data_IF_523205567980
#
_entry.id   IF_523205567980
#
_cell.length_a   1.000
_cell.length_b   1.000
_cell.length_c   1.000
_cell.angle_alpha   90.00
_cell.angle_beta   90.00
_cell.angle_gamma   90.00
#
_symmetry.space_group_name_H-M   'P 1'
#
loop_
_entity.id
_entity.type
_entity.pdbx_description
1 polymer ?
#
# COMPACT_ATOMS: atom_id res chain seq x y z
N UNK A 1 -2.30 -21.11 6.49
CA UNK A 1 -2.60 -20.03 4.85
C UNK A 1 -3.92 -19.85 4.89
N UNK A 2 -4.18 -18.35 4.98
CA UNK A 2 -5.59 -18.45 4.64
C UNK A 2 -5.90 -18.31 2.52
N UNK A 3 -7.44 -17.99 2.52
CA UNK A 3 -7.19 -18.26 1.31
C UNK A 3 -7.14 -16.63 1.01
N UNK A 4 -7.77 -15.77 1.63
CA UNK A 4 -7.52 -14.24 1.27
C UNK A 4 -6.40 -13.96 1.21
N UNK A 5 -5.34 -14.44 1.97
CA UNK A 5 -3.60 -14.35 2.08
C UNK A 5 -3.25 -14.47 0.27
N UNK A 6 -3.79 -15.71 -0.09
CA UNK A 6 -3.22 -16.31 -1.13
C UNK A 6 -3.60 -14.87 -2.63
N UNK A 7 -5.23 -15.16 -2.38
CA UNK A 7 -5.83 -13.45 -3.39
C UNK A 7 -5.29 -12.63 -3.26
N UNK A 8 -4.86 -11.93 -2.01
CA UNK A 8 -4.14 -10.58 -1.86
C UNK A 8 -2.88 -10.66 -2.79
N UNK A 9 -2.55 -11.98 -2.04
CA UNK A 9 -0.92 -12.06 -2.70
C UNK A 9 -1.13 -11.98 -4.55
N UNK A 10 -2.25 -12.71 -5.28
CA UNK A 10 -2.26 -12.48 -6.53
C UNK A 10 -2.36 -11.40 -7.34
N UNK A 11 -3.69 -10.64 -6.31
CA UNK A 11 -3.65 -9.01 -6.56
C UNK A 11 -2.51 -8.16 -6.73
N UNK A 12 -1.73 -8.40 -6.02
CA UNK A 12 -0.27 -7.59 -5.97
C UNK A 12 0.36 -7.56 -7.47
N UNK A 13 -0.01 -8.59 -8.20
CA UNK A 13 1.04 -9.23 -9.30
C UNK A 13 0.14 -7.73 -10.31
N UNK A 14 -1.04 -7.94 -10.56
CA UNK A 14 -1.76 -6.78 -11.36
C UNK A 14 -0.95 -5.22 -11.66
N UNK A 15 -1.09 -5.42 -13.08
CA UNK A 15 -0.07 -4.38 -13.32
C UNK A 15 -1.24 -3.03 -13.91
N UNK A 16 -0.87 -1.72 -13.12
CA UNK A 16 -2.23 -1.05 -13.25
C UNK A 16 -1.45 0.09 -14.07
N UNK A 17 -2.26 1.11 -15.07
CA UNK A 17 -2.00 2.01 -15.55
C UNK A 17 -1.61 3.08 -14.29
N UNK A 18 -0.63 3.75 -14.48
CA UNK A 18 -0.43 5.32 -13.35
C UNK A 18 -1.32 5.85 -12.81
N UNK A 19 -2.08 6.12 -13.21
CA UNK A 19 -3.82 6.97 -12.65
C UNK A 19 -4.18 6.03 -11.39
N UNK A 20 -4.31 4.92 -11.48
CA UNK A 20 -4.87 3.71 -11.25
C UNK A 20 -3.92 3.28 -10.11
N UNK A 21 -2.45 3.43 -10.22
CA UNK A 21 -1.59 3.00 -9.11
C UNK A 21 -1.33 3.87 -8.02
N UNK A 22 -1.76 4.89 -8.41
CA UNK A 22 -1.99 6.27 -7.20
C UNK A 22 -2.99 6.01 -6.60
N UNK A 23 -4.51 5.58 -7.30
CA UNK A 23 -5.67 5.19 -6.55
C UNK A 23 -5.53 4.60 -5.29
N UNK A 24 -4.69 3.41 -5.92
CA UNK A 24 -4.69 2.17 -5.67
C UNK A 24 -3.41 2.05 -3.74
N UNK A 25 -2.75 3.22 -4.41
CA UNK A 25 -1.62 3.55 -3.11
C UNK A 25 -2.57 4.47 -2.19
N UNK A 26 -3.27 5.73 -2.92
CA UNK A 26 -4.22 6.35 -1.57
C UNK A 26 -4.89 5.05 -1.01
N UNK A 27 -5.90 4.16 -1.75
CA UNK A 27 -6.71 3.46 -0.91
C UNK A 27 -5.74 2.33 0.47
N UNK A 28 -5.05 2.32 -0.03
CA UNK A 28 -4.04 1.19 0.89
C UNK A 28 -3.88 2.23 1.64
N UNK A 29 -2.80 2.98 1.76
CA UNK A 29 -3.06 4.23 2.74
C UNK A 29 -4.17 4.27 3.61
N UNK A 30 -5.78 4.83 2.92
CA UNK A 30 -6.71 4.82 4.09
C UNK A 30 -7.07 4.26 4.70
N UNK A 31 -6.86 2.76 4.16
CA UNK A 31 -7.56 1.24 4.93
C UNK A 31 -6.55 0.97 5.90
N UNK A 32 -4.77 0.96 5.94
CA UNK A 32 -4.10 0.57 6.96
C UNK A 32 -3.01 1.43 7.58
N UNK A 33 -3.45 2.70 6.74
CA UNK A 33 -2.55 3.87 6.92
C UNK A 33 -2.36 5.14 8.49
N UNK A 34 -1.86 5.16 9.00
CA UNK A 34 -2.25 6.71 10.04
C UNK A 34 -1.19 7.73 9.46
N UNK A 35 -1.47 9.05 9.02
CA UNK A 35 -0.57 10.36 9.27
C UNK A 35 -1.05 11.14 10.48
N UNK A 36 0.42 11.27 10.83
CA UNK A 36 0.86 11.93 11.89
C UNK A 36 1.65 13.23 11.40
N UNK A 37 1.28 14.14 11.57
CA UNK A 37 2.02 15.62 12.41
C UNK A 37 2.54 16.07 13.67
N UNK A 38 3.98 15.82 12.82
CA UNK A 38 4.74 15.93 14.03
C UNK A 38 5.71 16.93 13.77
N UNK A 39 6.25 18.04 14.31
CA UNK A 39 7.26 18.82 14.35
C UNK A 39 7.36 19.54 12.38
N UNK A 40 6.46 19.45 12.12
CA UNK A 40 6.39 20.19 10.63
C UNK A 40 6.77 18.77 9.58
N UNK A 41 7.09 17.55 9.97
CA UNK A 41 7.42 16.09 9.76
C UNK A 41 6.00 15.83 9.49
N UNK A 42 5.56 15.08 8.24
CA UNK A 42 4.90 14.27 7.82
C UNK A 42 5.31 12.62 8.06
N UNK A 43 4.75 11.88 9.27
CA UNK A 43 5.04 10.43 9.16
C UNK A 43 3.72 9.72 8.64
N UNK A 44 3.55 8.59 7.79
CA UNK A 44 3.04 7.84 7.42
C UNK A 44 3.43 6.09 7.97
N UNK A 45 2.50 5.86 8.48
CA UNK A 45 2.43 4.53 9.17
C UNK A 45 1.88 3.37 8.85
N UNK A 46 2.05 2.56 8.13
CA UNK A 46 1.04 1.92 7.23
C UNK A 46 1.48 -0.15 8.05
N UNK A 47 0.02 -0.97 8.86
CA UNK A 47 0.41 -1.87 9.30
C UNK A 47 -0.13 -2.73 8.51
N UNK A 48 0.36 -3.66 8.25
CA UNK A 48 -0.25 -4.79 7.65
C UNK A 48 0.17 -6.18 7.89
N UNK A 49 -0.70 -7.09 8.21
CA UNK A 49 -0.47 -8.76 8.26
C UNK A 49 0.41 -9.51 7.37
N UNK A 50 0.07 -9.07 6.09
CA UNK A 50 0.15 -9.58 4.33
C UNK A 50 1.41 -8.55 4.04
N UNK A 51 2.53 -9.28 3.98
CA UNK A 51 3.77 -9.25 3.79
C UNK A 51 4.19 -9.08 2.36
N UNK A 52 2.99 -9.28 1.34
CA UNK A 52 2.74 -9.24 -0.61
C UNK A 52 2.60 -7.85 -0.07
N UNK A 53 1.26 -7.53 0.57
CA UNK A 53 0.65 -5.79 0.40
C UNK A 53 1.74 -4.89 0.81
N UNK A 54 2.43 -5.32 2.00
CA UNK A 54 3.77 -4.55 2.50
C UNK A 54 4.41 -4.17 1.03
N UNK A 55 5.02 -4.90 0.43
CA UNK A 55 6.18 -5.11 -0.34
C UNK A 55 5.35 -4.06 -2.01
N UNK A 56 3.87 -4.55 -2.02
CA UNK A 56 3.34 -3.57 -3.12
C UNK A 56 3.26 -2.30 -2.40
N UNK A 57 2.98 -1.59 -1.69
CA UNK A 57 2.95 0.04 -1.34
C UNK A 57 4.09 0.28 -1.21
N UNK A 58 5.38 -0.68 -1.36
CA UNK A 58 6.48 0.00 -1.29
C UNK A 58 6.64 0.44 -2.37
N UNK A 59 6.65 -0.69 -3.63
CA UNK A 59 6.73 -0.30 -5.05
C UNK A 59 6.03 0.71 -5.71
N UNK A 60 4.47 1.08 -4.78
CA UNK A 60 3.92 1.73 -5.30
C UNK A 60 4.47 3.17 -4.76
N UNK A 61 5.14 3.43 -3.84
CA UNK A 61 5.34 4.68 -3.14
C UNK A 61 6.88 4.73 -4.22
N UNK A 62 7.39 4.31 -4.45
CA UNK A 62 8.72 4.09 -5.19
C UNK A 62 8.18 4.74 -6.31
N UNK A 63 7.68 4.42 -7.19
CA UNK A 63 7.03 4.66 -8.57
C UNK A 63 5.96 6.10 -8.55
N UNK A 64 5.67 6.53 -7.38
CA UNK A 64 4.87 7.78 -7.22
C UNK A 64 5.53 9.16 -7.17
N UNK A 65 6.76 8.55 -6.40
CA UNK A 65 8.13 9.73 -6.32
C UNK A 65 8.92 9.61 -7.10
#
# INVERSE_FOLDING_TARGET
MSFAAQTKKELTLIEAEDCCEKAELSALIRMNGSVQLTNQRVILDISTENAAIARRIYSLLKKAV
#
